data_IF_429202923388
#
_entry.id   IF_429202923388
#
_cell.length_a   1.000
_cell.length_b   1.000
_cell.length_c   1.000
_cell.angle_alpha   90.00
_cell.angle_beta   90.00
_cell.angle_gamma   90.00
#
_symmetry.space_group_name_H-M   'P 1'
#
loop_
_entity.id
_entity.type
_entity.pdbx_description
1 polymer ?
#
# COMPACT_ATOMS: atom_id res chain seq x y z
N UNK A 1 -17.46 13.55 -11.21
CA UNK A 1 -18.04 12.87 -12.11
C UNK A 1 -17.23 11.46 -12.76
N UNK A 2 -17.74 10.40 -11.86
CA UNK A 2 -17.47 9.01 -12.97
C UNK A 2 -17.97 8.82 -13.90
N UNK A 3 -17.78 8.65 -15.04
CA UNK A 3 -18.75 8.64 -16.66
C UNK A 3 -18.30 7.43 -16.30
N UNK A 4 -19.14 6.97 -16.99
CA UNK A 4 -19.27 5.36 -18.03
C UNK A 4 -19.46 3.99 -16.53
N UNK A 5 -19.20 4.54 -15.12
CA UNK A 5 -19.33 2.87 -14.72
C UNK A 5 -20.30 2.54 -14.04
N UNK A 6 -20.65 1.69 -14.68
CA UNK A 6 -22.34 0.79 -14.77
C UNK A 6 -21.92 -0.13 -13.88
N UNK A 7 -22.45 -0.66 -12.36
CA UNK A 7 -22.34 -1.75 -11.97
C UNK A 7 -23.67 -2.37 -11.63
N UNK A 8 -23.92 -3.67 -12.38
CA UNK A 8 -25.18 -4.35 -12.20
C UNK A 8 -25.66 -4.83 -10.88
N UNK A 9 -24.53 -5.34 -10.25
CA UNK A 9 -24.25 -6.06 -8.74
C UNK A 9 -23.99 -4.98 -7.76
N UNK A 10 -24.29 -4.97 -6.61
CA UNK A 10 -24.47 -4.18 -5.66
C UNK A 10 -23.27 -5.24 -4.70
N UNK A 11 -23.67 -6.08 -4.78
CA UNK A 11 -22.40 -7.28 -4.18
C UNK A 11 -21.04 -7.18 -4.73
N UNK A 12 -20.37 -6.75 -5.57
CA UNK A 12 -19.55 -6.84 -6.62
C UNK A 12 -18.34 -6.51 -5.53
N UNK A 13 -16.99 -7.12 -5.58
CA UNK A 13 -15.79 -6.54 -4.98
C UNK A 13 -15.16 -5.30 -4.86
N UNK A 14 -15.77 -4.57 -3.63
CA UNK A 14 -15.13 -2.98 -3.72
C UNK A 14 -13.25 -2.98 -4.65
N UNK A 15 -12.93 -3.83 -4.44
CA UNK A 15 -11.23 -3.42 -5.17
C UNK A 15 -11.13 -4.14 -6.49
N UNK A 16 -12.06 -4.50 -7.21
CA UNK A 16 -12.60 -5.10 -8.11
C UNK A 16 -12.81 -3.75 -8.89
N UNK A 17 -13.88 -2.94 -8.29
CA UNK A 17 -14.17 -1.49 -8.60
C UNK A 17 -13.29 -0.61 -8.96
N UNK A 18 -12.04 -0.66 -8.11
CA UNK A 18 -11.35 0.74 -7.80
C UNK A 18 -10.64 0.84 -9.41
N UNK A 19 -10.04 -0.26 -10.26
CA UNK A 19 -9.22 0.16 -11.53
C UNK A 19 -10.63 0.99 -12.55
N UNK A 20 -11.76 0.34 -12.17
CA UNK A 20 -12.73 1.50 -13.16
C UNK A 20 -13.24 3.02 -12.30
N UNK A 21 -12.89 2.97 -11.13
CA UNK A 21 -12.89 4.50 -10.75
C UNK A 21 -12.02 5.46 -11.27
N UNK A 22 -10.47 4.73 -11.27
CA UNK A 22 -9.23 5.35 -11.58
C UNK A 22 -7.86 4.93 -11.97
N UNK A 23 -7.46 4.70 -13.14
CA UNK A 23 -6.79 3.74 -13.64
C UNK A 23 -5.40 4.47 -13.97
N UNK A 24 -4.34 4.19 -14.10
CA UNK A 24 -3.44 2.39 -13.76
C UNK A 24 -4.03 2.96 -11.75
N UNK A 25 -4.01 1.49 -11.36
CA UNK A 25 -4.12 1.36 -9.71
C UNK A 25 -3.86 0.84 -9.40
N UNK A 26 -3.49 0.01 -7.91
CA UNK A 26 -3.78 -1.21 -7.53
C UNK A 26 -3.85 -0.54 -5.86
N UNK A 27 -4.83 -2.19 -5.40
CA UNK A 27 -4.84 -1.81 -4.03
C UNK A 27 -3.53 -1.65 -2.68
N UNK A 28 -3.41 -0.72 -2.16
CA UNK A 28 -2.14 -0.67 -1.03
C UNK A 28 -2.49 0.23 -0.09
N UNK A 29 -1.50 0.75 0.42
CA UNK A 29 -1.62 1.55 1.87
C UNK A 29 -2.73 0.94 2.92
N UNK A 30 -3.45 1.37 4.00
CA UNK A 30 -3.85 0.89 4.90
C UNK A 30 -4.84 -0.42 4.34
N UNK A 31 -5.72 -0.45 3.13
CA UNK A 31 -6.12 -0.80 2.89
C UNK A 31 -5.60 -2.36 2.67
N UNK A 32 -4.51 -2.63 1.99
CA UNK A 32 -3.93 -3.55 1.75
C UNK A 32 -3.12 -4.05 2.89
N UNK A 33 -2.64 -3.01 3.88
CA UNK A 33 -1.91 -3.39 5.06
C UNK A 33 -2.92 -4.02 6.30
N UNK A 34 -4.25 -3.39 5.87
CA UNK A 34 -5.36 -4.42 7.03
C UNK A 34 -5.67 -5.74 6.41
N UNK A 35 -5.93 -5.73 5.23
CA UNK A 35 -5.81 -7.10 4.46
C UNK A 35 -4.98 -8.29 4.72
N UNK A 36 -3.88 -7.60 4.68
CA UNK A 36 -2.65 -8.57 4.93
C UNK A 36 -2.32 -9.02 6.60
N UNK A 37 -3.42 -8.50 7.49
CA UNK A 37 -3.35 -8.33 8.74
C UNK A 37 -2.07 -7.46 9.58
N UNK A 38 -1.43 -6.59 8.96
CA UNK A 38 -0.08 -5.40 9.19
C UNK A 38 -0.99 -4.40 10.51
N UNK A 39 -2.04 -4.26 10.45
CA UNK A 39 -2.59 -3.35 10.96
C UNK A 39 -4.07 -4.04 11.68
N UNK A 40 -4.89 -3.68 13.02
CA UNK A 40 -5.76 -4.02 13.43
C UNK A 40 -7.17 -3.41 13.15
N UNK A 41 -6.54 -1.97 12.46
CA UNK A 41 -8.00 -1.16 12.58
C UNK A 41 -8.48 -1.70 11.43
N UNK A 42 -10.12 -1.46 10.85
CA UNK A 42 -10.74 -1.84 9.99
C UNK A 42 -10.71 -0.11 8.84
N UNK A 43 -10.67 -0.78 7.70
CA UNK A 43 -10.54 0.46 6.49
C UNK A 43 -11.67 0.57 5.95
N UNK A 44 -12.46 1.88 5.94
CA UNK A 44 -13.52 1.87 5.49
C UNK A 44 -13.94 2.47 4.11
N UNK A 45 -12.94 3.19 3.77
CA UNK A 45 -11.95 3.97 2.18
C UNK A 45 -11.17 2.93 1.58
N UNK A 46 -11.40 2.33 0.76
CA UNK A 46 -10.57 1.78 -0.62
C UNK A 46 -9.38 2.64 -0.68
N UNK A 47 -8.19 2.14 -0.08
CA UNK A 47 -7.04 3.09 -0.74
C UNK A 47 -6.45 2.47 -1.73
N UNK A 48 -6.20 2.91 -2.19
CA UNK A 48 -5.24 2.62 -3.98
C UNK A 48 -3.68 3.46 -3.92
N UNK A 49 -2.79 3.02 -5.26
CA UNK A 49 -1.81 3.86 -5.20
C UNK A 49 -1.77 3.63 -6.72
N UNK A 50 -1.55 5.08 -7.27
CA UNK A 50 -1.01 4.95 -8.48
C UNK A 50 0.12 5.92 -9.05
N UNK A 51 0.31 6.55 -10.39
CA UNK A 51 1.46 6.54 -10.19
C UNK A 51 1.30 7.79 -11.99
N UNK A 52 2.17 8.96 -11.90
CA UNK A 52 2.02 10.00 -12.78
C UNK A 52 0.92 10.75 -13.01
N UNK A 53 0.45 10.96 -11.63
CA UNK A 53 -0.96 11.66 -11.78
C UNK A 53 -0.20 13.22 -11.13
N UNK A 54 -0.04 13.46 -10.32
CA UNK A 54 0.74 14.62 -9.86
C UNK A 54 -0.17 14.84 -8.90
N UNK A 55 -1.53 14.06 -8.53
CA UNK A 55 -2.45 14.66 -7.44
C UNK A 55 -3.32 13.58 -6.70
N UNK A 56 -4.01 13.50 -5.47
CA UNK A 56 -4.31 12.68 -4.70
C UNK A 56 -5.63 12.92 -5.14
N UNK A 57 -6.26 12.51 -5.24
CA UNK A 57 -7.82 11.97 -5.89
C UNK A 57 -8.68 11.25 -4.43
N UNK A 58 -9.93 11.60 -4.57
CA UNK A 58 -10.98 11.14 -3.57
C UNK A 58 -11.82 10.86 -4.43
N UNK A 59 -12.37 9.73 -4.37
CA UNK A 59 -14.06 9.47 -4.72
C UNK A 59 -15.11 9.00 -3.86
N UNK A 60 -15.89 9.52 -3.99
CA UNK A 60 -17.28 8.99 -3.17
C UNK A 60 -18.13 8.68 -3.90
N UNK A 61 -18.29 7.42 -4.20
CA UNK A 61 -19.48 6.79 -4.89
C UNK A 61 -20.55 6.19 -4.02
N UNK A 62 -21.66 5.91 -4.64
CA UNK A 62 -22.72 5.22 -3.90
C UNK A 62 -22.23 3.84 -3.99
N UNK A 63 -21.20 3.11 -4.29
CA UNK A 63 -20.88 1.84 -4.11
C UNK A 63 -19.52 1.98 -2.80
N UNK A 64 -19.29 3.00 -2.70
CA UNK A 64 -17.82 3.22 -2.04
C UNK A 64 -17.25 4.36 -1.92
N UNK A 65 -16.05 4.56 -1.05
CA UNK A 65 -15.46 5.93 -0.79
C UNK A 65 -13.80 5.30 -1.59
N UNK A 66 -13.68 5.98 -2.35
CA UNK A 66 -12.08 5.52 -3.07
C UNK A 66 -11.06 6.54 -2.70
N UNK A 67 -9.46 6.50 -2.19
CA UNK A 67 -8.42 7.30 -2.37
C UNK A 67 -7.47 7.05 -3.40
N UNK A 68 -6.76 7.39 -4.15
CA UNK A 68 -5.72 7.43 -4.90
C UNK A 68 -4.37 8.28 -4.40
N UNK A 69 -3.16 8.02 -4.54
CA UNK A 69 -2.44 8.67 -3.97
C UNK A 69 -1.01 7.92 -5.44
N UNK A 70 -0.17 8.73 -5.41
CA UNK A 70 0.86 8.60 -6.37
C UNK A 70 2.10 8.21 -5.55
N UNK A 71 2.45 6.91 -6.08
CA UNK A 71 4.09 6.30 -5.99
C UNK A 71 4.57 6.79 -6.86
N UNK A 72 6.47 6.80 -6.52
CA UNK A 72 7.38 6.49 -7.57
C UNK A 72 6.90 5.87 -8.99
N UNK A 73 7.21 6.12 -10.33
CA UNK A 73 7.28 5.40 -11.16
C UNK A 73 7.73 4.14 -11.37
N UNK A 74 9.31 4.40 -10.84
CA UNK A 74 10.28 3.61 -10.63
C UNK A 74 9.78 2.24 -9.78
N UNK A 75 8.69 2.60 -8.60
CA UNK A 75 8.16 1.83 -7.80
C UNK A 75 7.28 0.74 -7.98
N UNK A 76 6.56 1.63 -8.84
CA UNK A 76 4.64 1.79 -9.07
C UNK A 76 4.93 0.01 -9.63
N UNK A 77 5.50 -0.75 -10.37
CA UNK A 77 5.42 -1.94 -11.09
C UNK A 77 5.42 -2.89 -10.32
N UNK A 78 6.21 -2.84 -9.07
CA UNK A 78 7.23 -4.53 -8.76
C UNK A 78 6.23 -4.73 -7.07
N UNK A 79 6.09 -5.49 -7.03
CA UNK A 79 5.06 -6.32 -5.40
C UNK A 79 3.81 -5.76 -5.44
N UNK A 80 3.59 -6.25 -6.81
CA UNK A 80 1.99 -5.95 -7.08
C UNK A 80 1.43 -7.48 -7.05
N UNK A 81 0.32 -7.81 -6.39
CA UNK A 81 -0.04 -9.41 -6.54
C UNK A 81 -1.38 -9.21 -7.71
N UNK A 82 -1.45 -9.81 -8.61
CA UNK A 82 -2.86 -10.29 -9.31
C UNK A 82 -3.99 -11.24 -8.49
N UNK A 83 -4.95 -10.48 -8.26
CA UNK A 83 -6.14 -11.56 -7.44
C UNK A 83 -7.27 -11.86 -8.66
N UNK A 84 -7.47 -13.43 -8.45
CA UNK A 84 -8.50 -13.14 -9.48
C UNK A 84 -9.70 -14.18 -8.47
N UNK A 85 -11.03 -13.61 -8.48
CA UNK A 85 -11.81 -14.03 -7.95
C UNK A 85 -13.09 -13.90 -9.01
N UNK A 86 -13.98 -15.14 -9.75
CA UNK A 86 -14.72 -15.90 -10.33
C UNK A 86 -14.06 -15.50 -11.51
N UNK A 87 -15.08 -14.50 -12.15
CA UNK A 87 -15.03 -14.03 -13.46
C UNK A 87 -13.57 -12.36 -13.42
N UNK A 88 -13.76 -12.04 -12.62
CA UNK A 88 -12.78 -10.82 -11.92
C UNK A 88 -11.77 -10.71 -11.35
N UNK A 89 -11.50 -9.71 -11.62
CA UNK A 89 -9.30 -9.69 -11.35
C UNK A 89 -9.67 -8.10 -10.53
N UNK A 90 -8.12 -8.20 -9.78
CA UNK A 90 -7.58 -6.85 -9.20
C UNK A 90 -6.29 -7.43 -9.14
N UNK A 91 -5.49 -6.01 -8.98
CA UNK A 91 -4.12 -6.25 -8.22
C UNK A 91 -4.16 -5.19 -7.11
N UNK A 92 -3.34 -6.07 -6.04
CA UNK A 92 -3.35 -5.51 -4.81
C UNK A 92 -1.13 -5.49 -4.60
N UNK A 93 -1.36 -4.71 -3.76
CA UNK A 93 0.18 -4.62 -2.95
C UNK A 93 0.56 -5.79 -2.24
N UNK A 94 1.23 -6.59 -2.38
CA UNK A 94 2.12 -7.28 -1.24
C UNK A 94 2.57 -6.94 0.39
N UNK A 95 2.30 -7.37 1.30
CA UNK A 95 2.54 -6.59 2.74
C UNK A 95 3.49 -5.58 2.50
N UNK A 96 4.91 -6.74 2.01
CA UNK A 96 5.79 -5.71 2.12
C UNK A 96 6.34 -3.94 1.08
N UNK A 97 4.93 -4.41 -0.27
CA UNK A 97 4.90 -3.21 -0.93
C UNK A 97 3.73 -2.27 -0.65
N UNK A 98 2.94 -2.83 0.30
CA UNK A 98 2.04 -2.08 0.73
C UNK A 98 2.07 -1.36 1.90
N UNK A 99 3.33 -1.41 3.20
CA UNK A 99 4.30 -0.61 3.49
C UNK A 99 5.24 0.11 3.43
N UNK A 100 6.04 -0.31 2.40
CA UNK A 100 6.76 0.25 1.49
C UNK A 100 6.05 2.11 1.17
N UNK A 101 5.02 1.25 0.08
CA UNK A 101 4.08 2.79 -0.25
C UNK A 101 3.55 3.69 1.02
N UNK A 102 3.04 2.84 2.31
CA UNK A 102 2.93 3.67 2.99
C UNK A 102 3.84 4.74 3.64
N UNK A 103 5.08 4.08 4.12
CA UNK A 103 6.21 4.49 4.58
C UNK A 103 6.12 5.94 3.22
N UNK A 104 5.89 5.63 2.46
CA UNK A 104 6.55 6.98 1.45
C UNK A 104 5.27 8.20 1.34
N UNK A 105 4.36 7.83 1.94
CA UNK A 105 3.69 9.54 1.67
C UNK A 105 3.87 9.78 3.16
N UNK A 106 4.79 9.16 4.04
CA UNK A 106 4.84 9.92 5.26
C UNK A 106 5.41 10.63 5.80
N UNK A 107 5.42 11.81 6.32
CA UNK A 107 6.43 12.73 6.70
C UNK A 107 7.79 12.14 7.24
N UNK A 108 9.21 12.82 6.40
CA UNK A 108 10.67 12.00 6.82
C UNK A 108 10.73 11.90 8.30
N UNK A 109 11.39 10.84 8.62
CA UNK A 109 11.57 10.68 9.42
C UNK A 109 13.70 11.06 9.83
N UNK A 110 14.25 11.28 10.74
CA UNK A 110 15.48 11.39 11.09
C UNK A 110 16.09 10.44 12.07
N UNK A 111 15.37 9.46 12.30
CA UNK A 111 16.44 8.52 13.17
C UNK A 111 15.84 6.95 13.02
N UNK A 112 16.72 5.82 13.54
CA UNK A 112 15.88 4.38 13.39
C UNK A 112 15.18 4.63 14.28
N UNK A 113 14.91 5.15 15.74
CA UNK A 113 14.08 5.88 16.46
C UNK A 113 12.84 6.14 16.06
N UNK A 114 13.29 7.09 15.38
CA UNK A 114 11.95 7.50 15.10
C UNK A 114 10.80 6.95 13.50
N UNK A 115 11.84 6.14 13.18
CA UNK A 115 10.84 4.85 12.13
C UNK A 115 10.44 4.06 12.88
N UNK A 116 10.97 3.34 13.99
CA UNK A 116 10.22 2.68 14.81
C UNK A 116 9.07 2.91 15.69
N UNK A 117 9.17 4.27 15.77
CA UNK A 117 8.00 5.15 16.45
C UNK A 117 6.91 4.78 15.42
N UNK A 118 6.85 5.87 13.78
CA UNK A 118 6.13 5.66 12.99
C UNK A 118 5.43 4.18 12.84
N UNK A 119 6.97 3.07 13.00
CA UNK A 119 6.13 1.60 12.53
C UNK A 119 5.22 1.14 13.71
N UNK A 120 5.45 1.03 14.67
CA UNK A 120 4.65 0.63 15.65
C UNK A 120 3.68 1.04 16.60
N UNK A 121 3.90 2.28 17.08
CA UNK A 121 3.34 3.11 17.83
C UNK A 121 2.48 3.86 16.74
N UNK A 122 2.79 4.62 16.05
CA UNK A 122 1.51 5.63 14.95
C UNK A 122 0.71 4.93 14.26
N UNK A 123 1.76 3.54 13.77
CA UNK A 123 0.50 2.85 12.82
C UNK A 123 -0.18 1.82 13.50
N UNK A 124 0.43 1.09 14.58
CA UNK A 124 0.09 0.19 15.17
C UNK A 124 0.47 -1.30 14.52
N UNK A 125 1.59 -1.03 13.50
CA UNK A 125 1.57 -2.54 13.41
C UNK A 125 2.20 -3.36 14.33
N UNK A 126 2.06 -4.84 14.17
CA UNK A 126 2.34 -5.62 14.48
C UNK A 126 3.69 -6.03 14.52
N UNK A 127 4.33 -6.43 15.80
CA UNK A 127 5.54 -6.24 15.74
C UNK A 127 5.98 -7.69 14.85
N UNK A 128 5.17 -8.75 15.46
CA UNK A 128 5.16 -10.10 14.56
C UNK A 128 4.71 -10.47 13.25
N UNK A 129 3.57 -9.79 12.82
CA UNK A 129 3.70 -9.96 11.73
C UNK A 129 4.58 -8.62 10.72
N UNK A 130 5.38 -7.67 11.42
CA UNK A 130 6.39 -6.73 10.44
C UNK A 130 7.36 -7.94 10.44
N UNK A 131 7.86 -9.01 11.46
CA UNK A 131 9.18 -9.93 11.77
C UNK A 131 8.57 -10.56 10.58
N UNK A 132 7.91 -11.11 10.29
CA UNK A 132 7.12 -12.19 9.50
C UNK A 132 6.94 -11.64 7.84
N UNK A 133 7.32 -10.58 7.66
CA UNK A 133 7.36 -10.14 5.80
C UNK A 133 9.02 -10.17 5.93
N UNK A 134 9.25 -10.87 4.40
CA UNK A 134 10.54 -10.79 3.30
C UNK A 134 10.72 -9.85 3.66
N UNK A 135 12.36 -9.80 4.35
CA UNK A 135 13.31 -8.81 4.54
C UNK A 135 13.84 -8.83 3.34
N UNK A 136 14.28 -9.60 2.58
CA UNK A 136 14.94 -9.05 0.69
C UNK A 136 13.91 -8.82 -0.02
N UNK A 137 12.58 -8.54 0.04
CA UNK A 137 11.50 -7.72 -0.60
C UNK A 137 11.26 -6.48 -0.46
N UNK A 138 11.31 -6.56 1.06
CA UNK A 138 11.54 -5.05 1.85
C UNK A 138 13.10 -3.99 1.11
N UNK A 139 14.17 -5.29 1.40
CA UNK A 139 15.15 -4.31 1.07
C UNK A 139 15.42 -4.20 -0.82
N UNK A 140 15.05 -4.85 -1.49
CA UNK A 140 14.69 -5.04 -2.61
C UNK A 140 13.38 -3.92 -3.18
N UNK A 141 12.66 -3.71 -2.55
CA UNK A 141 11.29 -2.96 -3.00
C UNK A 141 11.84 -1.47 -2.28
N UNK A 142 12.69 -1.05 -1.14
CA UNK A 142 12.44 -0.02 -0.77
C UNK A 142 13.99 1.36 -1.79
N UNK A 143 14.58 0.54 -2.31
CA UNK A 143 15.34 0.95 -3.40
C UNK A 143 14.90 1.86 -4.64
N UNK A 144 13.49 1.53 -4.76
CA UNK A 144 12.75 2.09 -6.14
C UNK A 144 12.44 3.30 -5.52
N UNK A 145 12.25 3.68 -4.08
CA UNK A 145 11.63 4.87 -3.76
C UNK A 145 12.81 5.79 -3.26
N UNK A 146 13.27 6.83 -3.95
CA UNK A 146 13.62 7.85 -2.96
C UNK A 146 13.71 8.71 -2.82
N UNK A 147 12.96 8.13 -1.08
CA UNK A 147 12.82 9.14 0.28
C UNK A 147 13.77 8.13 0.93
N UNK A 148 13.77 9.11 2.43
CA UNK A 148 14.49 9.06 3.61
C UNK A 148 14.02 7.99 4.38
N UNK A 149 12.42 7.83 4.78
CA UNK A 149 11.67 6.77 5.48
C UNK A 149 12.27 4.86 4.81
N UNK A 150 12.61 5.00 3.50
CA UNK A 150 12.66 3.60 2.97
C UNK A 150 13.98 3.62 2.59
N UNK A 151 14.75 4.52 3.42
CA UNK A 151 16.51 4.46 3.16
C UNK A 151 16.81 4.17 5.05
N UNK A 152 15.89 4.76 5.82
CA UNK A 152 16.02 3.71 7.37
C UNK A 152 15.42 2.43 6.91
N UNK A 153 14.03 2.14 6.35
CA UNK A 153 13.63 1.32 6.23
C UNK A 153 14.69 0.00 5.94
N UNK A 154 15.49 0.57 5.02
CA UNK A 154 16.89 -0.49 4.63
C UNK A 154 17.73 -0.96 5.25
N UNK A 155 18.26 0.17 6.23
CA UNK A 155 18.98 -0.13 7.35
C UNK A 155 18.76 -0.81 8.66
N UNK A 156 17.39 -0.45 9.25
CA UNK A 156 16.66 -1.25 10.00
C UNK A 156 16.66 -3.09 9.79
N UNK A 157 16.12 -2.95 8.02
CA UNK A 157 15.93 -4.58 7.49
C UNK A 157 17.66 -5.19 7.52
N UNK A 158 18.91 -4.53 6.97
CA UNK A 158 20.11 -5.03 6.89
C UNK A 158 20.51 -5.44 8.29
N UNK A 159 20.28 -4.44 9.67
CA UNK A 159 20.74 -5.08 10.63
C UNK A 159 19.97 -6.41 11.01
N UNK A 160 18.61 -6.99 10.78
CA UNK A 160 18.55 -8.37 10.55
C UNK A 160 18.74 -9.28 10.22
N UNK A 161 19.10 -8.48 8.58
CA UNK A 161 19.75 -10.21 7.83
C UNK A 161 21.13 -10.05 8.30
N UNK A 162 21.91 -9.92 9.13
CA UNK A 162 23.25 -9.71 9.91
C UNK A 162 23.21 -10.52 10.89
N UNK A 163 22.22 -10.76 11.84
CA UNK A 163 22.26 -11.52 12.99
C UNK A 163 21.27 -12.86 12.10
N UNK A 164 20.96 -13.39 11.22
CA UNK A 164 20.58 -14.97 10.73
C UNK A 164 21.53 -15.42 9.98
#
# INVERSE_FOLDING_TARGET
MIKGVYVDDKNENPFVLATSVYSPSYISFESALSYHGLIPERVYRVTCATCGRGKNKIYNTSLGNYSFRDVPLKAFPFGIQRITRDNSFFYRASPEKALCDRLYIKPPVYSLKQLRHLLFDDRRIEPQEFDALNKKDLYILADYYDKRNLKFLKKRVEGGIENE
#
